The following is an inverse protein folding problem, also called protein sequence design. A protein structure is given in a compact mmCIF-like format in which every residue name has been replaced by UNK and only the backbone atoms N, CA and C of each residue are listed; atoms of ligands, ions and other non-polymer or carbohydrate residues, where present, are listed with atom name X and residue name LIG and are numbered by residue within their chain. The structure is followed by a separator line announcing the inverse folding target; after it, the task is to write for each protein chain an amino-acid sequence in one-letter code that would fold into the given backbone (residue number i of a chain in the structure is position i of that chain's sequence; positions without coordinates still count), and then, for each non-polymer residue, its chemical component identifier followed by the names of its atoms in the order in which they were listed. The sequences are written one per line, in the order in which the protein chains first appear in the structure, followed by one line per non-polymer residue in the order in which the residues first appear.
data_IF_964060426737
#
_entry.id   IF_964060426737
#
_cell.length_a   1.000
_cell.length_b   1.000
_cell.length_c   1.000
_cell.angle_alpha   90.00
_cell.angle_beta   90.00
_cell.angle_gamma   90.00
#
_symmetry.space_group_name_H-M   'P 1'
#
loop_
_entity.id
_entity.type
_entity.pdbx_description
1 polymer ?
#
# COMPACT_ATOMS: atom_id res chain seq x y z
N UNK A 1 -21.25 -47.63 -35.31
CA UNK A 1 -20.76 -46.09 -34.67
C UNK A 1 -20.73 -45.71 -33.22
N UNK A 2 -19.41 -46.35 -32.65
CA UNK A 2 -19.14 -45.75 -30.81
C UNK A 2 -18.63 -44.45 -31.23
N UNK A 3 -19.61 -43.64 -30.00
CA UNK A 3 -19.30 -42.31 -29.89
C UNK A 3 -18.68 -42.29 -28.51
N UNK A 4 -17.34 -41.63 -28.29
CA UNK A 4 -16.33 -41.97 -27.40
C UNK A 4 -15.96 -40.17 -27.06
N UNK A 5 -16.63 -39.96 -26.10
CA UNK A 5 -16.51 -38.47 -25.32
C UNK A 5 -15.30 -38.33 -24.50
N UNK A 6 -14.34 -37.68 -25.18
CA UNK A 6 -13.61 -37.43 -24.54
C UNK A 6 -13.56 -36.12 -23.33
N UNK A 7 -13.90 -36.52 -22.21
CA UNK A 7 -13.44 -35.16 -20.79
C UNK A 7 -12.12 -34.84 -21.10
N UNK A 8 -11.93 -33.32 -21.15
CA UNK A 8 -10.84 -32.44 -21.01
C UNK A 8 -10.86 -32.25 -19.63
N UNK A 9 -10.34 -32.66 -18.64
CA UNK A 9 -9.79 -32.43 -16.84
C UNK A 9 -9.05 -31.08 -17.60
N UNK A 10 -9.24 -29.68 -17.30
CA UNK A 10 -8.47 -28.99 -16.74
C UNK A 10 -8.04 -29.46 -15.64
N UNK A 11 -6.58 -29.27 -15.41
CA UNK A 11 -6.25 -29.44 -14.31
C UNK A 11 -5.86 -27.85 -14.01
N UNK A 12 -6.36 -27.12 -13.38
CA UNK A 12 -6.13 -25.84 -12.35
C UNK A 12 -5.03 -26.34 -11.68
N UNK A 13 -3.74 -26.23 -11.94
CA UNK A 13 -2.25 -25.94 -11.40
C UNK A 13 -2.57 -25.00 -10.65
N UNK A 14 -2.81 -24.90 -9.44
CA UNK A 14 -2.58 -24.09 -8.13
C UNK A 14 -1.35 -23.86 -7.58
N UNK A 15 -0.76 -22.99 -8.74
CA UNK A 15 0.65 -22.84 -7.67
C UNK A 15 0.31 -22.45 -6.36
N UNK A 16 0.66 -23.35 -5.27
CA UNK A 16 0.76 -22.87 -4.27
C UNK A 16 1.67 -21.83 -4.07
N UNK A 17 1.30 -20.23 -3.75
CA UNK A 17 2.42 -19.08 -3.68
C UNK A 17 2.90 -19.58 -2.32
N UNK A 18 4.26 -19.11 -2.38
CA UNK A 18 5.10 -19.52 -1.01
C UNK A 18 4.98 -18.33 -0.31
N UNK A 19 4.61 -18.66 0.82
CA UNK A 19 4.51 -17.02 1.56
C UNK A 19 5.97 -16.16 1.15
N UNK A 20 5.20 -14.92 0.61
CA UNK A 20 6.66 -14.02 0.47
C UNK A 20 7.52 -13.79 1.27
N UNK A 21 8.67 -13.75 1.26
CA UNK A 21 10.23 -13.45 2.00
C UNK A 21 11.22 -12.57 1.28
N UNK A 22 10.83 -11.69 2.66
CA UNK A 22 11.75 -10.38 2.33
C UNK A 22 13.08 -10.35 2.15
N UNK A 23 13.96 -9.72 1.50
CA UNK A 23 15.30 -9.78 1.28
C UNK A 23 16.12 -9.66 2.52
N UNK A 24 17.50 -9.11 2.69
CA UNK A 24 17.98 -8.45 3.69
C UNK A 24 18.90 -7.69 3.46
N UNK A 25 18.65 -7.14 1.42
CA UNK A 25 19.25 -6.48 1.12
C UNK A 25 18.58 -6.30 -0.27
N UNK A 26 18.24 -4.62 -0.56
CA UNK A 26 17.56 -4.54 -2.04
C UNK A 26 18.52 -3.14 -2.84
N UNK A 27 18.68 -3.57 -3.53
CA UNK A 27 18.90 -2.60 -5.05
C UNK A 27 18.40 -2.03 -5.62
N UNK A 28 18.55 -0.48 -5.86
CA UNK A 28 17.86 0.55 -6.83
C UNK A 28 18.06 -0.54 -8.48
N UNK A 29 16.78 -0.95 -8.87
CA UNK A 29 16.95 -1.46 -10.88
C UNK A 29 16.42 -0.41 -11.80
N UNK A 30 15.64 0.07 -11.15
CA UNK A 30 14.37 1.03 -12.24
C UNK A 30 13.45 1.78 -11.55
N UNK A 31 13.18 3.23 -12.34
CA UNK A 31 12.15 4.22 -12.09
C UNK A 31 11.61 4.38 -12.94
N UNK A 32 10.22 4.70 -12.63
CA UNK A 32 9.30 4.75 -13.64
C UNK A 32 8.08 5.96 -13.09
N UNK A 33 7.92 6.56 -13.88
CA UNK A 33 6.62 7.53 -13.61
C UNK A 33 5.24 6.65 -13.38
N UNK A 34 4.50 7.62 -12.54
CA UNK A 34 3.12 7.44 -12.26
C UNK A 34 1.91 8.60 -12.06
N UNK A 35 0.99 7.92 -12.45
CA UNK A 35 0.20 8.94 -12.45
C UNK A 35 -0.70 9.48 -11.39
N UNK A 36 -0.50 8.38 -9.94
CA UNK A 36 -1.27 8.01 -8.99
C UNK A 36 0.15 8.41 -7.96
N UNK A 37 -0.14 8.78 -6.24
CA UNK A 37 0.56 9.64 -5.50
C UNK A 37 0.31 8.95 -4.01
N UNK A 38 -0.42 7.96 -3.83
CA UNK A 38 -0.59 7.32 -2.55
C UNK A 38 -0.47 5.80 -2.34
N UNK A 39 -0.44 5.16 -2.86
CA UNK A 39 -0.47 3.88 -2.99
C UNK A 39 0.01 2.77 -3.88
N UNK A 40 0.64 2.11 -3.86
CA UNK A 40 1.11 0.94 -4.89
C UNK A 40 0.96 -0.82 -4.18
N UNK A 41 0.61 -1.63 -5.66
CA UNK A 41 0.36 -2.87 -5.23
C UNK A 41 0.72 -3.60 -6.27
N UNK A 42 0.90 -5.05 -6.21
CA UNK A 42 1.35 -5.94 -7.26
C UNK A 42 0.50 -6.83 -7.28
N UNK A 43 0.00 -7.35 -8.31
CA UNK A 43 -0.17 -8.81 -8.41
C UNK A 43 0.80 -9.45 -9.45
N UNK A 44 0.86 -10.69 -10.02
CA UNK A 44 1.51 -11.28 -10.51
C UNK A 44 1.70 -11.02 -12.04
N UNK A 45 0.31 -9.97 -12.75
CA UNK A 45 0.45 -9.49 -13.66
C UNK A 45 0.54 -7.85 -14.01
N UNK A 46 0.25 -7.36 -12.77
CA UNK A 46 -0.35 -5.42 -12.99
C UNK A 46 0.44 -5.00 -11.78
N UNK A 47 0.48 -3.76 -12.07
CA UNK A 47 0.86 -2.65 -10.65
C UNK A 47 -0.91 -2.24 -10.72
N UNK A 48 -0.76 -1.44 -9.61
CA UNK A 48 -2.10 -1.02 -9.58
C UNK A 48 -1.37 -0.22 -8.63
N UNK A 49 -2.06 1.43 -9.15
CA UNK A 49 -1.84 2.50 -7.89
C UNK A 49 -2.84 3.66 -7.54
N UNK A 50 -2.75 4.07 -6.75
CA UNK A 50 -3.71 5.09 -5.96
C UNK A 50 -3.02 6.26 -6.31
N UNK A 51 -4.31 7.27 -6.37
CA UNK A 51 -4.12 8.74 -5.95
C UNK A 51 -5.27 8.44 -5.19
N UNK A 52 -5.14 10.52 -4.53
CA UNK A 52 -6.18 10.63 -3.35
C UNK A 52 -7.55 10.33 -4.11
N UNK A 53 -7.79 10.38 -5.16
CA UNK A 53 -9.58 10.60 -5.75
C UNK A 53 -9.68 9.19 -6.90
N UNK A 54 -8.30 8.75 -7.29
CA UNK A 54 -8.18 8.14 -8.78
C UNK A 54 -7.79 6.56 -8.71
N UNK A 55 -8.16 5.70 -8.72
CA UNK A 55 -7.54 4.26 -9.14
C UNK A 55 -7.13 4.13 -10.58
N UNK A 56 -5.32 3.39 -10.58
CA UNK A 56 -4.81 3.31 -12.35
C UNK A 56 -4.27 1.72 -12.12
N UNK A 57 -4.71 0.87 -13.39
CA UNK A 57 -3.63 0.37 -13.66
C UNK A 57 -2.61 0.30 -14.24
N UNK A 58 -1.70 -0.70 -14.25
CA UNK A 58 -0.66 -0.58 -14.94
C UNK A 58 -0.03 -2.33 -15.44
N UNK A 59 0.30 -2.33 -16.51
CA UNK A 59 1.01 -3.71 -16.99
C UNK A 59 2.61 -3.19 -16.30
N UNK A 60 2.90 -4.50 -16.12
CA UNK A 60 4.49 -4.72 -15.74
C UNK A 60 5.70 -4.06 -16.00
N UNK A 61 5.35 -3.86 -17.65
CA UNK A 61 6.23 -2.59 -18.08
C UNK A 61 5.82 -1.25 -17.95
N UNK A 62 5.29 -0.66 -17.04
CA UNK A 62 4.98 -0.01 -16.24
C UNK A 62 3.34 1.05 -17.49
N UNK A 63 2.88 0.41 -18.52
CA UNK A 63 1.92 1.43 -19.13
C UNK A 63 0.64 0.77 -18.76
N UNK A 64 0.28 2.43 -18.74
CA UNK A 64 -1.33 2.40 -18.16
C UNK A 64 -2.66 1.49 -19.36
N UNK A 65 -2.91 0.67 -18.14
CA UNK A 65 -3.99 -0.73 -18.73
C UNK A 65 -5.67 -0.02 -18.31
N UNK A 66 -5.75 0.30 -17.33
CA UNK A 66 -7.16 0.84 -17.01
C UNK A 66 -7.22 2.42 -15.87
N UNK A 67 -8.38 2.74 -15.61
CA UNK A 67 -8.15 3.90 -15.03
C UNK A 67 -9.65 4.30 -14.21
N UNK A 68 -10.17 4.19 -13.26
CA UNK A 68 -11.05 4.45 -12.13
C UNK A 68 -10.71 5.70 -11.58
N UNK A 69 -11.70 7.05 -12.64
CA UNK A 69 -11.90 8.38 -11.96
C UNK A 69 -12.75 8.53 -11.08
N UNK A 70 -13.72 7.74 -10.56
CA UNK A 70 -14.52 7.79 -9.69
C UNK A 70 -14.89 6.68 -9.09
N UNK A 71 -13.88 6.40 -8.17
CA UNK A 71 -13.64 5.46 -7.18
C UNK A 71 -14.38 5.29 -5.74
N UNK A 72 -15.33 6.33 -5.63
CA UNK A 72 -16.23 6.69 -4.62
C UNK A 72 -17.18 6.78 -5.02
N UNK A 73 -17.59 6.26 -6.07
CA UNK A 73 -18.80 5.90 -6.64
C UNK A 73 -19.37 4.57 -6.17
N UNK A 74 -20.91 4.79 -5.32
CA UNK A 74 -21.37 3.39 -4.44
C UNK A 74 -21.42 3.38 -3.15
N UNK A 75 -20.22 3.91 -2.73
CA UNK A 75 -19.42 3.91 -1.15
C UNK A 75 -21.09 4.15 -0.47
N UNK A 76 -20.88 2.97 0.81
CA UNK A 76 -22.07 3.99 1.81
C UNK A 76 -21.50 4.86 2.71
N UNK A 77 -20.35 5.01 2.82
CA UNK A 77 -19.86 6.43 3.68
C UNK A 77 -19.34 7.29 2.33
N UNK A 78 -19.47 8.75 2.65
CA UNK A 78 -18.54 9.24 1.96
C UNK A 78 -16.73 9.68 2.39
N UNK A 79 -16.43 9.59 0.97
CA UNK A 79 -15.23 9.45 0.80
C UNK A 79 -14.23 10.63 0.11
N UNK A 80 -13.49 11.14 0.17
CA UNK A 80 -12.30 12.21 -0.46
C UNK A 80 -11.08 11.71 -0.63
N UNK A 81 -10.60 10.79 -0.01
CA UNK A 81 -9.12 10.67 0.00
C UNK A 81 -8.96 9.05 -0.09
N UNK A 82 -8.10 8.02 -0.51
CA UNK A 82 -7.45 7.09 -0.87
C UNK A 82 -5.97 6.91 -0.06
N UNK A 83 -5.80 5.98 0.67
CA UNK A 83 -4.27 6.01 1.29
C UNK A 83 -3.46 4.99 0.15
N UNK A 84 -2.40 3.85 0.76
CA UNK A 84 -2.03 3.18 -0.02
C UNK A 84 -3.16 2.32 0.32
N UNK A 85 -2.10 0.96 -0.86
CA UNK A 85 -3.24 -0.35 -1.43
C UNK A 85 -2.47 -1.91 -1.19
N UNK A 86 -3.30 -2.44 -0.89
CA UNK A 86 -2.54 -3.91 -1.48
C UNK A 86 -3.86 -5.00 -2.83
N UNK A 87 -3.61 -5.76 -2.94
CA UNK A 87 -3.89 -6.36 -3.75
C UNK A 87 -3.82 -7.80 -3.48
N UNK A 88 -4.86 -8.72 -3.35
CA UNK A 88 -5.28 -10.02 -3.47
C UNK A 88 -6.11 -10.95 -3.85
N UNK A 89 -6.18 -11.89 -4.16
CA UNK A 89 -7.52 -12.66 -4.89
C UNK A 89 -8.12 -11.64 -5.82
N UNK A 90 -7.44 -11.58 -6.55
CA UNK A 90 -8.21 -10.25 -8.03
C UNK A 90 -9.13 -9.28 -7.42
N UNK A 91 -8.64 -8.85 -6.20
CA UNK A 91 -9.40 -7.63 -5.55
C UNK A 91 -8.31 -6.24 -4.71
N UNK A 92 -8.46 -4.94 -4.71
CA UNK A 92 -7.77 -4.20 -4.72
C UNK A 92 -8.59 -3.70 -3.05
N UNK A 93 -7.87 -3.48 -2.26
CA UNK A 93 -8.10 -2.86 -0.85
C UNK A 93 -7.46 -2.11 -0.43
N UNK A 94 -8.51 -0.59 -0.75
CA UNK A 94 -7.93 0.48 -0.12
C UNK A 94 -8.60 1.10 1.08
N UNK A 95 -7.35 1.17 1.89
CA UNK A 95 -8.00 2.61 2.98
C UNK A 95 -8.49 3.58 2.34
N UNK A 96 -9.57 4.00 2.50
CA UNK A 96 -10.45 5.38 2.34
C UNK A 96 -11.19 6.10 3.51
N UNK A 97 -11.16 7.34 3.57
CA UNK A 97 -11.70 8.47 4.17
C UNK A 97 -12.03 9.60 3.25
N UNK A 98 -13.08 10.43 4.37
CA UNK A 98 -13.25 11.89 4.23
C UNK A 98 -11.45 12.44 4.96
N UNK A 99 -10.94 12.99 4.30
CA UNK A 99 -9.97 13.62 5.30
C UNK A 99 -9.71 15.32 4.74
N UNK A 100 -9.40 16.21 6.07
CA UNK A 100 -9.73 17.35 5.76
C UNK A 100 -9.13 17.95 6.95
N UNK A 101 -7.49 18.69 6.62
CA UNK A 101 -7.27 19.27 7.30
C UNK A 101 -6.36 18.47 8.70
N UNK A 102 -6.18 17.20 8.27
CA UNK A 102 -5.14 16.58 9.27
C UNK A 102 -6.20 15.83 10.02
N UNK A 103 -7.46 15.75 9.58
CA UNK A 103 -8.24 14.96 10.24
C UNK A 103 -9.23 14.03 9.32
N UNK A 104 -8.85 12.72 9.69
CA UNK A 104 -9.73 11.44 9.01
C UNK A 104 -11.59 11.01 9.58
N UNK A 105 -12.34 10.92 8.50
CA UNK A 105 -13.24 11.00 9.02
C UNK A 105 -14.36 9.73 8.03
N UNK A 106 -15.31 9.19 8.44
CA UNK A 106 -16.14 8.18 7.45
C UNK A 106 -14.61 6.82 6.79
N UNK A 107 -13.55 6.40 8.06
CA UNK A 107 -12.88 5.57 7.73
C UNK A 107 -13.35 4.42 7.17
N UNK A 108 -12.81 3.63 6.09
CA UNK A 108 -13.27 2.26 5.72
C UNK A 108 -12.57 2.17 5.09
N UNK A 109 -12.47 0.19 4.46
CA UNK A 109 -11.71 -0.35 3.97
C UNK A 109 -13.12 -0.66 2.25
N UNK A 110 -12.62 0.05 1.11
CA UNK A 110 -12.85 -0.25 0.20
C UNK A 110 -12.34 -1.40 -0.50
N UNK A 111 -12.97 -2.21 -1.14
CA UNK A 111 -12.59 -3.32 -1.72
C UNK A 111 -13.43 -3.30 -3.72
N UNK A 112 -12.30 -3.38 -4.40
CA UNK A 112 -12.82 -3.38 -5.92
C UNK A 112 -12.11 -4.15 -6.05
N UNK A 113 -13.20 -4.19 -7.70
CA UNK A 113 -12.41 -5.49 -8.56
C UNK A 113 -11.18 -5.50 -9.27
N UNK A 114 -10.21 -5.87 -9.29
CA UNK A 114 -8.93 -5.56 -9.49
C UNK A 114 -9.06 -5.29 -11.75
N UNK A 115 -9.75 -7.03 -12.02
CA UNK A 115 -10.16 -6.39 -13.45
C UNK A 115 -10.03 -5.46 -14.02
N UNK A 116 -11.07 -4.48 -13.27
CA UNK A 116 -12.05 -3.07 -13.59
C UNK A 116 -11.91 -1.93 -13.07
N UNK A 117 -11.37 -2.26 -11.59
CA UNK A 117 -11.50 -0.94 -10.58
C UNK A 117 -12.53 -0.40 -10.29
N UNK A 118 -13.65 -1.32 -10.45
CA UNK A 118 -15.33 -0.81 -10.04
C UNK A 118 -15.09 -1.88 -8.54
N UNK A 119 -15.94 -0.36 -7.50
CA UNK A 119 -16.14 -1.11 -6.34
C UNK A 119 -16.83 -2.03 -6.08
N UNK A 120 -17.08 -2.94 -4.75
CA UNK A 120 -17.57 -4.05 -4.77
C UNK A 120 -18.33 -4.82 -3.45
N UNK A 121 -17.24 -3.76 -2.60
CA UNK A 121 -17.96 -3.47 -0.96
C UNK A 121 -17.09 -2.52 0.17
N UNK A 122 -17.53 -2.58 1.07
CA UNK A 122 -16.59 -2.00 2.36
C UNK A 122 -16.22 -2.81 3.75
N UNK A 123 -15.50 -3.03 3.80
CA UNK A 123 -15.37 -3.35 5.47
C UNK A 123 -15.73 -1.99 6.65
N UNK A 124 -16.23 -2.14 7.36
CA UNK A 124 -16.39 -0.97 8.26
C UNK A 124 -15.58 -0.93 9.25
N UNK A 125 -15.37 0.20 9.90
CA UNK A 125 -14.36 0.70 10.54
C UNK A 125 -14.85 0.92 12.08
N UNK A 126 -14.18 0.23 13.19
CA UNK A 126 -14.36 0.28 14.25
C UNK A 126 -13.90 1.49 15.12
N UNK A 127 -15.26 1.93 15.74
CA UNK A 127 -14.90 3.41 17.08
C UNK A 127 -13.83 2.90 17.58
N UNK A 128 -14.09 1.62 18.50
CA UNK A 128 -13.75 1.19 19.36
C UNK A 128 -11.91 1.08 19.36
N UNK A 129 -11.52 0.77 18.13
CA UNK A 129 -10.38 0.72 18.06
C UNK A 129 -9.21 1.86 18.44
N UNK A 130 -9.64 2.88 17.93
CA UNK A 130 -9.25 4.59 18.22
C UNK A 130 -8.18 4.61 17.24
N UNK A 131 -8.39 4.44 16.26
CA UNK A 131 -7.88 4.80 14.63
C UNK A 131 -8.63 5.88 14.39
N UNK A 132 -7.58 7.02 14.27
CA UNK A 132 -8.22 8.45 13.85
C UNK A 132 -7.99 8.92 12.49
N UNK A 133 -7.24 8.02 11.33
CA UNK A 133 -6.83 8.03 10.04
C UNK A 133 -7.05 7.00 9.35
N UNK A 134 -6.25 6.63 7.88
CA UNK A 134 -6.32 5.89 7.24
C UNK A 134 -4.72 5.89 5.73
N UNK A 135 -3.37 5.87 6.24
CA UNK A 135 -2.64 6.54 5.72
C UNK A 135 -2.47 5.20 4.55
N UNK A 136 -2.20 3.96 5.31
CA UNK A 136 -1.99 2.70 4.69
C UNK A 136 -2.69 1.50 5.04
N UNK A 137 -2.49 0.59 3.96
CA UNK A 137 -3.07 -0.79 3.97
C UNK A 137 -2.50 -2.24 3.97
N UNK A 138 -2.64 -3.19 4.51
CA UNK A 138 -1.92 -4.31 4.19
C UNK A 138 -2.87 -5.35 4.16
N UNK A 139 -2.71 -6.26 3.29
CA UNK A 139 -3.33 -7.67 3.64
C UNK A 139 -2.73 -8.91 4.11
N UNK A 140 -3.03 -8.94 5.00
CA UNK A 140 -1.97 -10.51 5.88
C UNK A 140 -2.79 -11.91 5.05
N UNK A 141 -1.89 -12.23 4.26
CA UNK A 141 -2.97 -13.61 3.49
C UNK A 141 -2.76 -14.97 4.57
N UNK A 142 -1.49 -14.67 4.82
CA UNK A 142 -1.23 -16.21 5.94
C UNK A 142 -1.93 -16.08 7.47
N UNK A 143 -2.83 -15.12 7.89
CA UNK A 143 -3.68 -14.84 8.58
C UNK A 143 -5.37 -14.30 8.50
N UNK A 144 -5.75 -14.48 7.47
CA UNK A 144 -6.52 -13.83 6.60
C UNK A 144 -7.06 -12.28 7.66
N UNK A 145 -6.36 -11.59 6.90
CA UNK A 145 -6.39 -10.20 7.74
C UNK A 145 -6.01 -8.99 7.00
N UNK A 146 -7.07 -8.22 7.57
CA UNK A 146 -6.73 -6.19 6.57
C UNK A 146 -5.96 -5.89 7.98
N UNK A 147 -5.07 -5.20 8.08
CA UNK A 147 -4.41 -4.31 8.43
C UNK A 147 -4.05 -2.98 8.03
N UNK A 148 -4.16 -1.94 8.79
CA UNK A 148 -4.03 -0.30 8.11
C UNK A 148 -3.46 0.38 9.18
N UNK A 149 -2.96 1.22 8.75
CA UNK A 149 -1.90 2.50 9.07
C UNK A 149 -2.90 3.65 9.56
N UNK A 150 -2.29 4.61 10.11
CA UNK A 150 -2.61 5.59 10.65
C UNK A 150 -1.49 6.86 10.84
N UNK A 151 -1.46 7.33 10.17
CA UNK A 151 -0.45 8.88 10.12
C UNK A 151 -0.69 9.79 11.15
N UNK A 152 -1.80 10.27 11.35
CA UNK A 152 -1.83 11.04 12.40
C UNK A 152 -2.03 10.52 13.87
N UNK A 153 -1.87 8.80 14.18
CA UNK A 153 -1.84 8.75 15.11
C UNK A 153 -0.67 7.13 14.89
N UNK A 154 0.37 7.28 14.56
CA UNK A 154 1.46 6.44 13.76
C UNK A 154 1.76 5.02 15.08
N UNK A 155 1.09 5.39 16.47
CA UNK A 155 1.31 4.16 17.42
C UNK A 155 0.92 2.99 16.93
N UNK A 156 0.36 2.82 16.29
CA UNK A 156 -0.25 1.45 16.01
C UNK A 156 -0.64 0.68 14.48
N UNK A 157 -0.82 -0.36 14.11
CA UNK A 157 -1.19 -0.97 12.94
C UNK A 157 -3.08 -1.29 13.77
N UNK A 158 -3.59 -1.24 12.73
CA UNK A 158 -5.09 -2.00 13.18
C UNK A 158 -5.69 -3.10 12.80
N UNK A 159 -5.66 -4.81 12.78
CA UNK A 159 -6.23 -5.37 12.46
C UNK A 159 -7.40 -5.74 12.04
N UNK A 160 -7.97 -6.25 11.41
CA UNK A 160 -9.45 -6.74 10.91
C UNK A 160 -9.91 -7.78 10.43
N UNK A 161 -10.39 -8.86 10.81
CA UNK A 161 -10.64 -10.31 10.21
C UNK A 161 -11.30 -10.26 8.69
N UNK A 162 -10.39 -10.13 7.56
CA UNK A 162 -10.96 -10.56 6.43
C UNK A 162 -11.84 -10.73 5.55
N UNK A 163 -12.25 -12.21 6.66
CA UNK A 163 -13.90 -12.64 6.50
C UNK A 163 -14.95 -11.79 6.48
N UNK A 164 -15.10 -11.71 7.73
CA UNK A 164 -15.78 -10.63 8.80
C UNK A 164 -15.96 -9.27 8.55
N UNK A 165 -14.77 -8.66 8.69
CA UNK A 165 -15.03 -7.42 8.37
C UNK A 165 -14.51 -7.16 9.89
N UNK A 166 -14.35 -7.77 11.15
CA UNK A 166 -14.78 -6.98 12.66
C UNK A 166 -12.90 -6.77 12.86
N UNK A 167 -13.06 -6.09 13.60
CA UNK A 167 -12.13 -5.42 14.42
C UNK A 167 -11.67 -6.51 15.24
N UNK A 168 -10.36 -6.89 15.18
CA UNK A 168 -9.62 -7.73 16.01
C UNK A 168 -8.72 -7.55 16.98
N UNK A 169 -7.88 -6.58 17.13
CA UNK A 169 -6.73 -6.10 17.86
C UNK A 169 -5.84 -4.55 16.97
N UNK A 170 -5.37 -4.28 17.50
CA UNK A 170 -3.80 -3.43 17.37
C UNK A 170 -2.20 -3.74 18.14
N UNK A 171 -1.87 -3.01 17.62
CA UNK A 171 -0.38 -3.58 17.87
C UNK A 171 0.30 -2.23 17.32
N UNK A 172 1.10 -2.32 19.31
CA UNK A 172 1.55 -1.38 19.49
C UNK A 172 3.43 -1.13 18.84
N UNK A 173 3.85 0.38 17.86
CA UNK A 173 5.24 0.22 17.35
C UNK A 173 6.11 0.47 18.22
N UNK A 174 7.12 0.28 18.84
CA UNK A 174 7.64 0.43 19.18
C UNK A 174 9.77 0.79 18.64
N UNK A 175 10.49 1.92 18.35
CA UNK A 175 9.44 2.98 18.51
C UNK A 175 8.52 2.81 17.55
N UNK A 176 7.90 4.19 17.31
CA UNK A 176 7.11 4.71 16.46
C UNK A 176 7.45 5.11 15.36
N UNK A 177 7.42 4.89 14.07
CA UNK A 177 7.94 5.49 12.66
C UNK A 177 6.92 6.77 12.97
N UNK A 178 7.85 7.99 12.35
CA UNK A 178 6.96 9.35 12.34
C UNK A 178 6.55 9.67 10.88
N UNK A 179 5.33 9.74 11.09
CA UNK A 179 4.45 9.96 9.63
C UNK A 179 4.44 9.22 8.73
N UNK A 180 3.92 7.55 9.51
CA UNK A 180 3.52 6.37 8.16
C UNK A 180 2.77 6.75 7.16
N UNK A 181 3.09 6.30 6.16
CA UNK A 181 2.47 5.95 5.08
C UNK A 181 1.59 4.43 4.47
N UNK A 182 2.72 4.28 3.74
CA UNK A 182 2.37 2.87 3.28
C UNK A 182 2.85 1.59 3.99
N UNK A 183 2.00 0.63 4.36
CA UNK A 183 2.33 -0.93 4.88
C UNK A 183 2.32 -2.00 3.78
N UNK A 184 3.40 -2.98 3.82
CA UNK A 184 3.16 -4.32 3.41
C UNK A 184 3.52 -5.43 4.23
N UNK A 185 2.72 -6.79 4.21
CA UNK A 185 2.65 -7.64 4.75
C UNK A 185 3.57 -8.50 3.99
N UNK A 186 4.49 -9.31 4.86
CA UNK A 186 5.00 -10.50 4.42
C UNK A 186 5.95 -11.77 5.18
N UNK A 187 5.15 -12.69 5.28
CA UNK A 187 5.58 -13.63 6.19
C UNK A 187 5.36 -13.09 7.60
N UNK A 188 4.20 -12.28 7.96
CA UNK A 188 4.17 -12.11 9.25
C UNK A 188 4.92 -10.99 10.00
N UNK A 189 5.72 -10.46 9.02
CA UNK A 189 6.29 -9.17 9.44
C UNK A 189 6.25 -7.96 8.46
N UNK A 190 5.87 -6.59 9.04
CA UNK A 190 4.94 -5.78 8.30
C UNK A 190 5.91 -5.09 8.29
N UNK A 191 5.98 -4.50 6.56
CA UNK A 191 6.72 -3.07 6.24
C UNK A 191 6.22 -2.17 6.37
N UNK A 192 6.54 -0.85 6.67
CA UNK A 192 6.48 0.34 6.59
C UNK A 192 7.03 1.72 6.27
N UNK A 193 6.54 2.65 5.33
CA UNK A 193 7.10 3.39 4.87
C UNK A 193 6.79 4.60 5.55
N UNK A 194 7.80 5.30 5.90
CA UNK A 194 7.95 6.86 7.03
C UNK A 194 8.58 7.79 6.33
N UNK A 195 7.66 8.94 6.09
CA UNK A 195 7.84 10.14 5.86
C UNK A 195 8.86 10.97 6.33
N UNK A 196 9.75 10.27 7.04
CA UNK A 196 10.63 10.85 8.11
C UNK A 196 11.86 11.63 7.47
N UNK A 197 12.14 11.75 6.20
CA UNK A 197 13.24 12.79 5.95
C UNK A 197 12.60 14.20 5.89
N UNK A 198 13.31 15.15 5.49
CA UNK A 198 13.28 16.74 5.38
C UNK A 198 13.48 16.89 3.67
N UNK A 199 12.47 16.95 3.11
CA UNK A 199 12.85 17.70 2.09
C UNK A 199 13.11 18.91 1.67
N UNK A 200 13.16 19.62 2.57
CA UNK A 200 13.89 20.86 2.25
C UNK A 200 15.29 21.00 2.58
N UNK A 201 15.80 19.89 3.20
CA UNK A 201 17.12 19.70 3.57
C UNK A 201 17.67 18.60 2.67
N UNK A 202 17.04 18.32 2.13
CA UNK A 202 16.93 16.73 1.18
C UNK A 202 17.66 15.60 1.87
N UNK A 203 16.74 15.43 2.98
CA UNK A 203 17.18 14.04 4.21
C UNK A 203 16.12 13.16 3.73
N UNK A 204 17.22 11.76 3.63
CA UNK A 204 15.78 10.74 2.83
C UNK A 204 14.79 10.10 4.31
N UNK A 205 13.89 9.43 3.32
CA UNK A 205 13.03 9.14 4.18
C UNK A 205 13.22 7.78 4.35
N UNK A 206 12.34 6.80 5.48
CA UNK A 206 13.13 5.90 5.84
C UNK A 206 11.69 4.54 5.28
N UNK A 207 12.81 3.07 5.11
CA UNK A 207 11.68 1.82 5.33
C UNK A 207 11.97 1.30 6.81
N UNK A 208 11.08 0.50 7.44
CA UNK A 208 10.86 0.11 8.83
C UNK A 208 10.39 -1.15 8.70
N UNK A 209 11.00 -2.30 9.41
CA UNK A 209 10.27 -3.64 9.87
C UNK A 209 9.19 -3.98 11.19
N UNK A 210 8.47 -4.27 10.96
CA UNK A 210 8.07 -5.03 13.03
C UNK A 210 7.82 -6.48 12.13
N UNK A 211 8.25 -7.16 13.20
CA UNK A 211 7.78 -8.59 13.51
C UNK A 211 6.56 -8.71 14.22
N UNK A 212 5.28 -9.21 13.61
CA UNK A 212 3.85 -9.49 14.49
C UNK A 212 3.80 -11.08 14.33
N UNK A 213 4.89 -11.77 14.04
CA UNK A 213 4.22 -13.49 14.67
C UNK A 213 4.16 -13.85 15.57
N UNK A 214 4.46 -12.94 16.64
CA UNK A 214 4.38 -13.89 18.20
C UNK A 214 2.79 -13.81 18.86
N UNK A 215 2.40 -12.67 17.95
CA UNK A 215 1.05 -12.37 18.48
C UNK A 215 0.60 -11.44 19.28
N UNK A 216 1.79 -10.70 19.88
CA UNK A 216 1.55 -9.90 21.10
C UNK A 216 0.86 -8.31 20.54
N UNK A 217 0.51 -7.74 21.63
CA UNK A 217 0.34 -6.24 21.18
C UNK A 217 0.94 -5.14 21.45
N UNK A 218 1.92 -5.17 20.68
CA UNK A 218 3.57 -4.99 20.68
C UNK A 218 4.32 -5.37 19.59
N UNK A 219 5.09 -4.60 18.84
CA UNK A 219 5.97 -4.82 17.65
C UNK A 219 7.36 -3.86 17.91
N UNK A 220 8.73 -4.95 17.94
CA UNK A 220 9.74 -3.70 17.81
C UNK A 220 9.92 -3.11 16.37
N UNK A 221 10.09 -1.80 16.39
CA UNK A 221 9.98 -1.71 14.72
C UNK A 221 11.77 -1.02 14.96
N UNK A 222 12.10 -2.02 13.79
CA UNK A 222 14.09 -1.97 13.45
C UNK A 222 14.00 -1.35 12.01
N UNK A 223 15.30 -0.44 11.87
CA UNK A 223 15.29 0.16 10.50
C UNK A 223 15.13 -0.99 9.26
N UNK A 224 14.67 -0.77 8.10
CA UNK A 224 14.94 -1.79 7.35
C UNK A 224 15.80 -1.31 5.95
N UNK A 225 15.58 0.00 5.52
CA UNK A 225 16.10 0.72 4.47
C UNK A 225 16.23 1.76 4.77
N UNK A 226 17.31 3.06 4.58
CA UNK A 226 17.18 4.13 4.20
C UNK A 226 16.63 4.30 2.47
N UNK A 227 16.03 5.73 2.21
CA UNK A 227 15.46 5.69 0.88
C UNK A 227 16.84 6.90 0.12
N UNK A 228 17.84 6.71 0.29
CA UNK A 228 19.16 7.53 -0.08
C UNK A 228 19.29 7.55 -1.64
N UNK A 229 18.60 6.74 -2.20
CA UNK A 229 18.99 6.62 -4.04
C UNK A 229 17.40 7.40 -4.54
N UNK A 230 16.99 8.09 -3.79
CA UNK A 230 15.36 8.51 -4.20
C UNK A 230 16.35 9.96 -5.38
N UNK A 231 15.42 10.55 -6.15
CA UNK A 231 16.27 11.34 -6.77
C UNK A 231 16.50 12.14 -6.35
N UNK A 232 15.40 12.62 -5.77
CA UNK A 232 15.45 14.24 -4.73
C UNK A 232 14.60 13.83 -3.46
N UNK A 233 14.95 14.04 -1.90
CA UNK A 233 13.63 13.88 -0.70
C UNK A 233 12.71 14.35 -1.36
N UNK A 234 11.33 13.83 -0.97
CA UNK A 234 9.89 14.41 -1.29
C UNK A 234 8.70 13.89 0.46
N UNK A 235 8.36 13.35 -0.59
CA UNK A 235 7.18 12.09 0.76
C UNK A 235 7.39 11.14 -0.36
N UNK A 236 7.93 9.97 0.38
CA UNK A 236 7.35 8.25 0.16
C UNK A 236 6.20 8.04 0.75
N UNK A 237 5.75 7.31 -0.09
CA UNK A 237 4.38 6.64 -0.14
C UNK A 237 4.19 5.44 0.08
N UNK A 238 3.39 4.76 -0.87
CA UNK A 238 2.97 3.42 -0.29
C UNK A 238 3.97 1.94 -0.93
N UNK A 239 3.78 1.48 -0.51
CA UNK A 239 4.77 0.08 -0.94
C UNK A 239 4.43 -1.04 -1.14
N UNK A 240 4.94 -2.10 -1.82
CA UNK A 240 4.38 -3.28 -1.84
C UNK A 240 5.93 -4.37 -2.03
N UNK A 241 5.58 -6.06 -2.42
CA UNK A 241 6.99 -6.52 -3.14
C UNK A 241 6.21 -7.54 -4.20
N UNK A 242 6.48 -7.21 -5.51
CA UNK A 242 6.13 -7.85 -5.99
C UNK A 242 5.99 -9.12 -6.18
N UNK A 243 4.94 -10.20 -6.37
CA UNK A 243 5.02 -11.93 -6.29
C UNK A 243 5.47 -12.52 -7.21
N UNK A 244 5.51 -12.32 -8.30
CA UNK A 244 6.15 -12.57 -9.59
C UNK A 244 7.71 -12.50 -9.52
N UNK A 245 7.95 -11.64 -9.26
CA UNK A 245 10.03 -10.99 -9.22
C UNK A 245 10.66 -10.59 -7.71
N UNK A 246 9.82 -10.83 -6.66
CA UNK A 246 9.92 -10.62 -4.97
C UNK A 246 11.05 -8.91 -5.52
N UNK A 247 10.91 -8.11 -6.17
CA UNK A 247 11.16 -6.90 -6.82
C UNK A 247 10.15 -6.22 -4.95
N UNK A 248 11.12 -5.50 -4.27
CA UNK A 248 10.63 -4.15 -4.01
C UNK A 248 10.15 -2.85 -4.40
N UNK A 249 9.30 -2.35 -4.74
CA UNK A 249 8.66 -1.81 -4.70
C UNK A 249 8.02 -0.52 -4.06
N UNK A 250 8.34 0.58 -4.31
CA UNK A 250 8.48 2.08 -3.18
C UNK A 250 7.63 3.18 -4.23
N UNK A 251 6.39 3.82 -3.43
CA UNK A 251 6.12 4.73 -4.54
C UNK A 251 6.70 6.18 -3.62
N UNK A 252 7.51 7.37 -4.58
CA UNK A 252 7.64 8.48 -3.90
C UNK A 252 7.48 9.70 -4.71
N UNK A 253 7.05 10.75 -4.22
CA UNK A 253 6.77 12.05 -4.92
C UNK A 253 7.47 13.00 -4.60
N UNK A 254 7.66 14.02 -5.55
CA UNK A 254 9.11 15.16 -5.42
C UNK A 254 8.78 15.76 -6.52
N UNK A 255 9.49 17.50 -5.88
CA UNK A 255 8.92 18.27 -6.36
C UNK A 255 8.08 19.88 -6.13
N UNK A 256 7.08 19.14 -5.19
CA UNK A 256 6.43 20.15 -4.74
C UNK A 256 6.90 20.39 -2.64
N UNK A 257 6.41 21.19 -1.82
CA UNK A 257 6.27 21.17 -1.10
C UNK A 257 5.66 21.43 -0.08
N UNK A 258 5.63 20.16 0.92
CA UNK A 258 4.14 20.16 1.76
C UNK A 258 4.22 20.34 2.89
N UNK A 259 3.18 20.31 3.01
CA UNK A 259 2.95 20.77 4.91
C UNK A 259 1.99 20.26 5.31
N UNK A 260 2.26 19.49 5.95
CA UNK A 260 1.15 18.74 6.96
C UNK A 260 -0.09 18.05 5.97
N UNK A 261 0.46 17.41 4.99
CA UNK A 261 0.06 16.70 3.73
C UNK A 261 -0.65 17.63 2.58
N UNK A 262 -0.03 19.10 2.43
CA UNK A 262 -0.57 19.36 1.58
C UNK A 262 0.31 19.91 0.56
N UNK A 263 0.53 20.26 -0.64
CA UNK A 263 1.06 20.74 -0.99
C UNK A 263 1.25 22.92 -1.26
N UNK A 264 2.32 22.95 -0.80
CA UNK A 264 2.28 24.61 -0.68
C UNK A 264 3.22 25.25 -2.28
N UNK A 265 3.56 24.64 -3.09
CA UNK A 265 4.02 25.26 -4.17
C UNK A 265 5.49 24.09 -4.51
N UNK A 266 5.77 24.93 -5.69
CA UNK A 266 7.05 24.03 -6.16
C UNK A 266 8.47 23.99 -6.01
N UNK A 267 9.95 23.26 -5.89
CA UNK A 267 11.24 23.35 -5.51
C UNK A 267 11.44 24.17 -7.34
N UNK A 268 12.63 24.90 -6.54
CA UNK A 268 13.21 25.33 -7.74
C UNK A 268 13.39 23.96 -9.57
N UNK A 269 13.33 24.65 -10.17
CA UNK A 269 13.32 23.54 -11.51
C UNK A 269 11.56 22.43 -11.90
N UNK A 270 10.69 23.09 -10.63
CA UNK A 270 9.27 22.07 -11.26
C UNK A 270 8.47 22.78 -11.24
N UNK A 271 7.63 22.16 -11.97
CA UNK A 271 6.45 22.89 -12.20
C UNK A 271 5.20 22.25 -12.16
N UNK A 272 5.15 21.01 -11.48
CA UNK A 272 4.08 20.27 -10.87
C UNK A 272 5.00 19.05 -9.83
N UNK A 273 4.29 18.26 -9.34
CA UNK A 273 4.87 17.44 -8.32
C UNK A 273 5.02 15.93 -9.07
N UNK A 274 5.72 15.57 -9.14
CA UNK A 274 6.38 13.95 -10.23
C UNK A 274 5.98 13.01 -9.04
N UNK A 275 5.14 11.91 -9.68
CA UNK A 275 4.95 10.57 -9.10
C UNK A 275 5.78 9.32 -9.58
N UNK A 276 6.41 8.81 -9.00
CA UNK A 276 7.45 7.71 -9.44
C UNK A 276 7.56 6.69 -8.39
N UNK A 277 7.52 4.96 -9.30
CA UNK A 277 7.45 3.86 -8.47
C UNK A 277 9.15 3.64 -8.42
N UNK A 278 10.04 3.17 -7.67
CA UNK A 278 11.57 2.79 -7.36
C UNK A 278 11.43 1.77 -7.44
N UNK A 279 11.96 0.79 -8.40
CA UNK A 279 11.80 -0.70 -8.10
C UNK A 279 13.33 -1.48 -7.40
N UNK A 280 13.62 -2.32 -6.74
CA UNK A 280 14.27 -2.54 -6.37
C UNK A 280 14.38 -4.14 -5.89
N UNK A 281 15.60 -4.41 -6.87
CA UNK A 281 16.16 -6.24 -6.53
C UNK A 281 16.34 -6.75 -5.83
N UNK A 282 16.00 -7.76 -5.02
CA UNK A 282 16.33 -8.38 -4.03
C UNK A 282 17.99 -8.84 -4.28
N UNK A 283 19.10 -8.76 -3.77
CA UNK A 283 20.25 -9.12 -3.29
C UNK A 283 20.45 -10.64 -2.90
N UNK A 284 20.73 -11.46 -3.53
CA UNK A 284 21.05 -12.44 -3.16
C UNK A 284 22.20 -12.88 -2.58
#
# INVERSE_FOLDING_TARGET
MKRTFFVLLLLAAGTALRAQTLGGEYRLSRVFPVEGRQGIAADSNYYYVSGSTVLYKYDKQGRLVARNGQPFEGLPLAANHIGDIDVWNGEIYAGIETFDDGKGENIQVAVYDAGDLTWKRSIDWEPASGQVEVCGLAVDRDRNMVWMADWVDGRYLYGYDLATGKYVRKVHLRPVPQWQQGIYMAGGQMLISADDGDADLDEPDNLYIADLRDGKSYAAVLPFRMMSDFRRAGEIEGLTVDPATDELLVLSNRGSRIVLGMVRGFYPGYDSELHEVYVYEKVK
#
